data_IF_589492073243
#
_entry.id   IF_589492073243
#
_cell.length_a   1.000
_cell.length_b   1.000
_cell.length_c   1.000
_cell.angle_alpha   90.00
_cell.angle_beta   90.00
_cell.angle_gamma   90.00
#
_symmetry.space_group_name_H-M   'P 1'
#
loop_
_entity.id
_entity.type
_entity.pdbx_description
1 polymer ?
#
# COMPACT_ATOMS: atom_id res chain seq x y z
N UNK A 1 3.66 8.36 -22.15
CA UNK A 1 4.74 8.18 -20.69
C UNK A 1 6.12 7.71 -21.34
N UNK A 2 7.32 8.87 -20.89
CA UNK A 2 8.38 8.53 -21.12
C UNK A 2 9.22 9.26 -19.85
N UNK A 3 9.65 8.00 -19.20
CA UNK A 3 10.92 8.72 -18.05
C UNK A 3 12.16 8.91 -18.78
N UNK A 4 13.03 9.40 -18.41
CA UNK A 4 14.00 9.44 -18.52
C UNK A 4 14.86 9.76 -17.76
N UNK A 5 16.42 9.36 -18.23
CA UNK A 5 17.41 8.69 -17.22
C UNK A 5 17.68 9.84 -16.02
N UNK A 6 17.66 9.30 -14.86
CA UNK A 6 17.50 9.67 -13.72
C UNK A 6 16.18 10.74 -13.27
N UNK A 7 15.20 10.14 -13.93
CA UNK A 7 13.48 9.78 -13.11
C UNK A 7 13.36 9.14 -12.12
N UNK A 8 12.77 10.13 -11.05
CA UNK A 8 12.51 8.70 -9.91
C UNK A 8 10.84 8.58 -10.08
N UNK A 9 11.14 7.26 -10.45
CA UNK A 9 10.11 6.21 -10.43
C UNK A 9 9.75 5.55 -9.32
N UNK A 10 8.69 4.55 -9.22
CA UNK A 10 7.98 3.72 -8.36
C UNK A 10 7.80 2.28 -8.71
N UNK A 11 8.11 1.01 -9.03
CA UNK A 11 8.02 -0.51 -9.49
C UNK A 11 7.02 -0.49 -8.96
N UNK A 12 5.83 -1.79 -9.96
CA UNK A 12 4.72 -2.09 -9.20
C UNK A 12 5.01 -3.26 -9.98
N UNK A 13 5.66 -4.47 -8.67
CA UNK A 13 5.54 -5.83 -8.73
C UNK A 13 4.04 -6.25 -8.99
N UNK A 14 4.75 -7.31 -9.87
CA UNK A 14 3.40 -8.54 -10.76
C UNK A 14 3.72 -9.68 -10.26
N UNK A 15 4.78 -9.79 -9.25
CA UNK A 15 5.07 -11.51 -8.66
C UNK A 15 4.44 -11.99 -7.58
N UNK A 16 3.90 -13.04 -7.83
CA UNK A 16 2.98 -13.97 -6.59
C UNK A 16 3.99 -13.07 -5.27
N UNK A 17 3.18 -12.66 -4.29
CA UNK A 17 4.43 -12.34 -3.18
C UNK A 17 4.52 -11.03 -2.87
N UNK A 18 4.59 -10.23 -4.30
CA UNK A 18 4.65 -9.20 -4.36
C UNK A 18 3.61 -8.05 -5.22
N UNK A 19 2.70 -8.63 -5.15
CA UNK A 19 1.16 -7.98 -5.61
C UNK A 19 1.23 -6.99 -4.88
N UNK A 20 0.84 -5.87 -5.32
CA UNK A 20 0.08 -4.52 -4.31
C UNK A 20 1.58 -3.86 -3.43
N UNK A 21 2.98 -4.13 -4.22
CA UNK A 21 3.99 -3.22 -3.37
C UNK A 21 4.72 -2.22 -4.76
N UNK A 22 4.98 -1.31 -4.11
CA UNK A 22 5.43 -0.26 -4.72
C UNK A 22 7.13 -0.05 -4.68
N UNK A 23 8.04 -0.32 -5.66
CA UNK A 23 9.86 0.08 -4.85
C UNK A 23 10.10 1.16 -5.21
N UNK A 24 10.57 2.05 -4.25
CA UNK A 24 10.96 3.23 -4.94
C UNK A 24 12.65 2.83 -6.03
N UNK A 25 12.83 3.70 -7.11
CA UNK A 25 13.85 3.34 -8.20
C UNK A 25 13.67 4.45 -8.89
N UNK A 26 15.44 4.56 -9.61
CA UNK A 26 15.61 5.48 -10.73
C UNK A 26 15.91 4.82 -11.63
N UNK A 27 15.25 5.89 -13.03
CA UNK A 27 16.01 5.13 -14.03
C UNK A 27 17.32 5.40 -15.06
N UNK A 28 18.05 4.28 -15.09
CA UNK A 28 19.51 4.27 -15.79
C UNK A 28 19.41 4.58 -17.02
N UNK A 29 18.52 4.05 -17.90
CA UNK A 29 18.44 4.06 -19.20
C UNK A 29 17.13 3.24 -19.70
N UNK A 30 17.33 3.97 -20.80
CA UNK A 30 15.65 3.58 -21.63
C UNK A 30 16.44 2.31 -22.99
N UNK A 31 15.90 1.28 -22.89
CA UNK A 31 16.06 0.47 -23.52
C UNK A 31 15.62 0.10 -25.35
N UNK A 32 14.06 0.21 -24.81
CA UNK A 32 12.68 0.85 -25.78
C UNK A 32 11.72 1.47 -25.18
N UNK A 33 11.03 1.97 -26.10
CA UNK A 33 9.94 2.91 -25.59
C UNK A 33 9.48 2.32 -24.67
N UNK A 34 8.65 1.30 -24.35
CA UNK A 34 8.24 0.28 -23.11
C UNK A 34 9.39 -0.70 -22.67
N UNK A 35 10.63 0.09 -22.26
CA UNK A 35 11.19 -0.98 -21.52
C UNK A 35 12.89 0.08 -20.99
N UNK A 36 12.65 0.04 -19.49
CA UNK A 36 13.35 0.69 -19.10
C UNK A 36 14.37 -0.35 -18.16
N UNK A 37 15.90 -0.14 -18.20
CA UNK A 37 16.71 -0.31 -17.28
C UNK A 37 16.53 0.90 -15.69
N UNK A 38 15.94 0.47 -14.55
CA UNK A 38 16.20 0.89 -13.18
C UNK A 38 16.80 0.32 -12.25
N UNK A 39 17.56 1.38 -11.57
CA UNK A 39 17.99 0.83 -9.92
C UNK A 39 17.19 0.74 -9.12
N UNK A 40 17.18 0.08 -7.81
CA UNK A 40 16.04 0.04 -7.04
C UNK A 40 17.07 1.25 -5.96
N UNK A 41 16.29 1.87 -5.04
CA UNK A 41 16.83 2.72 -3.97
C UNK A 41 17.07 1.66 -2.75
N UNK A 42 16.29 0.88 -2.46
CA UNK A 42 16.45 -0.14 -0.90
C UNK A 42 16.88 -1.54 -1.62
N UNK A 43 16.42 -2.15 -2.77
CA UNK A 43 16.31 -3.67 -2.61
C UNK A 43 17.89 -3.71 -3.22
N UNK A 44 18.64 -5.12 -2.95
CA UNK A 44 20.45 -5.07 -3.20
C UNK A 44 20.31 -6.70 -3.95
N UNK A 45 21.36 -6.36 -4.60
CA UNK A 45 21.52 -8.27 -5.58
C UNK A 45 21.26 -9.06 -4.35
N UNK A 46 20.78 -10.06 -5.10
CA UNK A 46 21.13 -11.60 -4.05
C UNK A 46 22.32 -12.08 -3.85
N UNK A 47 23.15 -11.96 -4.68
CA UNK A 47 24.66 -12.65 -4.59
C UNK A 47 25.68 -11.51 -4.50
N UNK A 48 25.20 -10.23 -4.09
CA UNK A 48 25.91 -9.23 -3.47
C UNK A 48 25.41 -8.02 -2.68
N UNK A 49 24.99 -7.75 -1.61
CA UNK A 49 24.32 -6.96 -1.33
C UNK A 49 24.90 -5.48 -0.71
N UNK A 50 25.73 -5.85 -1.08
CA UNK A 50 26.75 -4.03 -1.76
C UNK A 50 26.09 -3.32 -2.36
N UNK A 51 25.38 -4.28 -3.55
CA UNK A 51 25.15 -3.08 -4.72
C UNK A 51 23.68 -3.14 -4.66
N UNK A 52 22.90 -1.83 -5.13
CA UNK A 52 21.80 -1.96 -5.40
C UNK A 52 21.32 -2.90 -6.38
N UNK A 53 20.09 -3.55 -6.28
CA UNK A 53 19.45 -4.15 -7.80
C UNK A 53 19.06 -3.34 -8.88
N UNK A 54 19.65 -4.08 -9.91
CA UNK A 54 19.30 -3.40 -11.02
C UNK A 54 18.65 -4.28 -12.08
N UNK A 55 17.50 -3.96 -12.53
CA UNK A 55 16.38 -4.44 -13.78
C UNK A 55 15.80 -3.49 -14.70
N UNK A 56 15.12 -4.83 -15.42
CA UNK A 56 14.56 -4.60 -16.54
C UNK A 56 13.23 -4.08 -16.46
N UNK A 57 12.56 -3.58 -16.24
CA UNK A 57 11.23 -3.85 -16.35
C UNK A 57 10.08 -2.91 -17.45
N UNK A 58 8.97 -3.21 -17.10
CA UNK A 58 8.51 -2.78 -18.34
C UNK A 58 7.60 -1.36 -18.17
N UNK A 59 6.90 -0.53 -19.22
CA UNK A 59 6.21 0.55 -18.98
C UNK A 59 5.16 0.59 -18.06
N UNK A 60 4.44 -0.59 -17.96
CA UNK A 60 3.08 -1.31 -17.28
C UNK A 60 3.24 -1.47 -15.91
N UNK A 61 4.32 -1.41 -15.55
CA UNK A 61 5.53 -1.66 -13.68
C UNK A 61 5.57 -0.69 -13.58
N UNK A 62 5.46 0.51 -14.05
CA UNK A 62 6.08 1.77 -13.53
C UNK A 62 5.46 3.01 -13.71
N UNK A 63 5.03 3.69 -12.23
CA UNK A 63 4.90 4.79 -12.52
C UNK A 63 5.53 5.91 -11.56
N UNK A 64 5.48 7.78 -12.01
CA UNK A 64 5.98 8.56 -11.33
C UNK A 64 6.42 8.19 -10.21
N UNK A 65 7.44 8.81 -9.26
CA UNK A 65 7.16 8.97 -7.87
C UNK A 65 6.25 10.13 -7.20
N UNK A 66 5.20 9.38 -6.05
CA UNK A 66 4.19 10.07 -6.07
C UNK A 66 4.41 11.50 -5.64
N UNK A 67 3.65 12.29 -5.56
CA UNK A 67 3.71 13.80 -4.66
C UNK A 67 3.87 13.84 -3.53
N UNK A 68 4.65 14.72 -2.87
CA UNK A 68 5.90 14.65 -1.32
C UNK A 68 4.51 14.53 -0.37
N UNK A 69 4.61 13.72 1.00
CA UNK A 69 3.54 14.06 2.01
C UNK A 69 2.81 15.24 1.93
N UNK A 70 3.15 16.41 2.03
CA UNK A 70 3.19 18.06 2.38
C UNK A 70 1.64 18.04 1.24
N UNK A 71 1.16 17.48 0.06
CA UNK A 71 0.13 17.52 -0.34
C UNK A 71 -1.14 16.57 -0.04
N UNK A 72 -0.52 15.71 0.88
CA UNK A 72 -1.92 14.00 1.49
C UNK A 72 -1.98 14.74 2.38
N UNK A 73 -3.63 16.11 2.70
CA UNK A 73 -3.73 16.47 3.84
C UNK A 73 -4.73 15.21 4.62
N UNK A 74 -4.52 14.55 4.24
CA UNK A 74 -5.24 13.19 5.27
C UNK A 74 -4.07 12.60 6.28
N UNK A 75 -2.81 13.17 5.79
CA UNK A 75 -1.88 12.27 6.82
C UNK A 75 -1.81 13.37 7.99
N UNK A 76 -2.01 14.69 7.71
CA UNK A 76 -1.72 15.33 8.33
C UNK A 76 -2.75 15.97 9.95
N UNK A 77 -4.14 15.12 9.40
CA UNK A 77 -5.59 14.97 9.93
C UNK A 77 -5.28 13.33 10.59
N UNK A 78 -4.53 12.56 10.32
CA UNK A 78 -4.68 11.20 10.85
C UNK A 78 -5.59 10.32 9.60
N UNK A 79 -5.36 9.11 9.21
CA UNK A 79 -6.40 8.49 8.77
C UNK A 79 -7.48 7.78 9.50
N UNK A 80 -8.82 7.38 9.04
CA UNK A 80 -9.85 7.20 9.45
C UNK A 80 -9.92 5.72 8.70
N UNK A 81 -11.11 5.07 9.19
CA UNK A 81 -11.77 3.38 9.14
C UNK A 81 -11.39 3.52 7.36
N UNK A 82 -10.81 2.14 7.15
CA UNK A 82 -10.89 1.94 5.25
C UNK A 82 -10.52 2.65 4.49
N UNK A 83 -10.14 3.88 5.23
CA UNK A 83 -8.62 4.61 4.09
C UNK A 83 -7.92 3.91 3.68
N UNK A 84 -7.32 4.18 2.23
CA UNK A 84 -6.58 3.12 1.97
C UNK A 84 -4.92 4.17 1.90
N UNK A 85 -4.07 3.05 2.30
CA UNK A 85 -2.68 3.28 2.86
C UNK A 85 -1.63 2.65 2.11
N UNK A 86 -0.40 3.05 1.63
CA UNK A 86 0.41 2.68 1.57
C UNK A 86 1.03 2.43 2.61
N UNK A 87 1.51 1.57 3.11
CA UNK A 87 2.44 1.48 4.31
C UNK A 87 4.09 1.07 3.84
N UNK A 88 5.14 1.42 4.53
CA UNK A 88 6.28 1.32 4.38
C UNK A 88 6.77 0.03 4.65
N UNK A 89 7.09 -1.35 4.37
CA UNK A 89 7.53 -2.60 4.93
C UNK A 89 8.23 -3.44 3.78
N UNK A 90 9.62 -3.90 4.21
CA UNK A 90 9.91 -4.89 3.06
C UNK A 90 10.56 -3.96 2.18
N UNK A 91 11.23 -2.47 2.42
CA UNK A 91 11.75 -2.05 1.76
C UNK A 91 10.53 -1.37 0.51
N UNK A 92 9.62 -1.71 0.39
CA UNK A 92 8.84 -1.16 -0.65
C UNK A 92 7.68 -0.39 0.14
N UNK A 93 6.90 -0.18 -0.43
CA UNK A 93 5.18 0.46 -0.18
C UNK A 93 3.97 -0.42 -0.82
N UNK A 94 3.38 -0.69 0.69
CA UNK A 94 2.64 -1.83 0.20
C UNK A 94 0.99 -1.20 0.66
N UNK A 95 -0.13 -1.77 -0.65
CA UNK A 95 -1.31 -1.37 -0.51
C UNK A 95 -1.67 -2.18 0.88
N UNK A 96 -2.58 -1.01 1.72
CA UNK A 96 -3.54 -1.70 2.72
C UNK A 96 -4.87 -0.98 2.85
N UNK A 97 -5.51 -1.19 3.86
CA UNK A 97 -6.60 -0.20 4.62
C UNK A 97 -6.37 -0.50 5.64
N UNK A 98 -6.94 0.93 6.60
CA UNK A 98 -6.70 1.05 8.04
C UNK A 98 -7.89 0.49 8.63
N UNK A 99 -7.69 -0.89 9.84
CA UNK A 99 -8.55 -1.22 10.41
C UNK A 99 -8.76 -0.55 11.78
N UNK A 100 -7.33 -0.20 12.17
CA UNK A 100 -7.68 0.20 13.94
C UNK A 100 -6.34 1.25 13.85
N UNK A 101 -6.59 1.90 15.39
CA UNK A 101 -5.77 2.79 15.61
C UNK A 101 -5.95 2.52 16.82
N UNK A 102 -4.33 2.07 17.65
CA UNK A 102 -3.81 2.13 18.81
C UNK A 102 -3.90 2.82 19.67
N UNK A 103 -4.75 3.18 21.14
CA UNK A 103 -4.59 4.41 21.79
C UNK A 103 -3.20 4.30 22.37
N UNK A 104 -2.30 3.51 22.93
CA UNK A 104 -1.49 3.97 23.66
C UNK A 104 -0.13 4.50 23.07
N UNK A 105 0.17 4.35 21.61
CA UNK A 105 1.47 4.53 21.16
C UNK A 105 1.12 5.08 19.66
N UNK A 106 -0.22 5.30 19.41
CA UNK A 106 -0.78 6.29 18.36
C UNK A 106 -0.56 5.33 16.78
N UNK A 107 0.13 4.06 16.92
CA UNK A 107 -0.19 3.25 15.77
C UNK A 107 -1.74 2.80 15.10
N UNK A 108 -1.35 2.52 13.49
CA UNK A 108 -2.47 2.38 12.98
C UNK A 108 -2.64 0.67 12.60
N UNK A 109 -3.89 -0.11 12.34
CA UNK A 109 -3.50 -1.29 12.23
C UNK A 109 -3.76 -0.75 10.46
N UNK A 110 -2.96 -1.74 9.61
CA UNK A 110 -3.60 -1.99 8.55
C UNK A 110 -3.79 -2.97 7.78
N UNK A 111 -4.80 -3.39 7.89
CA UNK A 111 -5.11 -4.62 6.86
C UNK A 111 -4.56 -4.79 5.61
N UNK A 112 -4.22 -6.02 5.33
CA UNK A 112 -3.41 -6.34 3.35
C UNK A 112 -4.30 -7.09 3.08
N UNK A 113 -5.03 -7.16 1.42
CA UNK A 113 -6.07 -8.10 1.31
C UNK A 113 -5.04 -8.99 0.40
N UNK A 114 -3.91 -9.07 0.35
CA UNK A 114 -3.52 -9.93 -0.75
C UNK A 114 -2.97 -11.44 0.09
N UNK A 115 -2.47 -10.99 1.46
CA UNK A 115 -2.00 -12.09 2.63
C UNK A 115 -3.03 -12.28 3.66
N UNK A 116 -4.38 -11.39 4.02
CA UNK A 116 -4.86 -11.29 4.92
C UNK A 116 -4.19 -10.90 6.43
N UNK A 117 -3.13 -10.54 6.46
CA UNK A 117 -2.13 -10.02 7.43
C UNK A 117 -3.00 -8.65 7.98
N UNK A 118 -2.92 -8.52 9.19
CA UNK A 118 -3.03 -7.26 9.93
C UNK A 118 -1.83 -6.62 10.88
N UNK A 119 -1.22 -5.83 10.53
CA UNK A 119 0.24 -5.30 10.88
C UNK A 119 -0.30 -3.65 11.76
N UNK A 120 0.33 -3.17 12.56
CA UNK A 120 0.27 -1.79 13.46
C UNK A 120 1.92 -1.49 12.79
N UNK A 121 1.48 -0.11 12.33
CA UNK A 121 2.30 0.96 11.86
C UNK A 121 2.18 1.99 12.16
N UNK A 122 3.66 2.89 12.78
CA UNK A 122 3.57 4.01 12.94
C UNK A 122 3.55 4.97 11.69
N UNK A 123 2.51 6.11 12.16
CA UNK A 123 2.23 7.30 11.21
C UNK A 123 3.34 7.73 10.33
N UNK A 124 4.53 7.55 10.70
CA UNK A 124 5.99 8.13 9.65
C UNK A 124 6.12 7.17 8.47
N UNK A 125 5.57 5.59 8.96
CA UNK A 125 5.31 4.52 8.06
C UNK A 125 4.40 4.02 7.09
N UNK A 126 3.17 5.30 6.99
CA UNK A 126 2.05 5.35 6.39
C UNK A 126 2.12 6.86 5.31
N UNK A 127 1.18 6.17 4.12
CA UNK A 127 1.10 7.52 3.12
C UNK A 127 -0.26 7.29 2.83
N UNK A 128 -1.11 8.31 2.39
CA UNK A 128 -2.20 7.69 1.53
C UNK A 128 -2.35 7.35 0.37
N UNK A 129 -2.93 6.35 -0.14
CA UNK A 129 -2.82 5.41 -1.25
C UNK A 129 -3.20 6.59 -2.60
N UNK A 130 -2.34 6.50 -3.17
CA UNK A 130 -2.90 7.35 -4.81
C UNK A 130 -2.48 6.09 -5.83
N UNK A 131 -3.37 6.59 -6.62
CA UNK A 131 -3.29 5.22 -8.32
C UNK A 131 -2.98 6.43 -9.11
N UNK A 132 -1.86 6.23 -10.32
CA UNK A 132 -1.86 6.96 -11.29
C UNK A 132 -2.71 6.31 -12.23
N UNK A 133 -3.27 7.03 -12.66
CA UNK A 133 -4.47 6.60 -13.89
C UNK A 133 -4.39 7.92 -14.92
N UNK A 134 -3.93 7.55 -16.19
CA UNK A 134 -4.18 8.30 -17.52
C UNK A 134 -3.32 9.71 -17.28
N UNK A 135 -2.22 9.33 -16.60
CA UNK A 135 -1.02 10.41 -16.50
C UNK A 135 -1.35 11.81 -15.52
N UNK A 136 -2.59 11.28 -14.33
CA UNK A 136 -3.07 11.85 -13.56
C UNK A 136 -2.46 11.16 -11.99
N UNK A 137 -2.33 11.61 -10.90
CA UNK A 137 -2.86 11.27 -9.51
C UNK A 137 -3.80 11.17 -9.36
N UNK A 138 -4.35 10.13 -8.85
CA UNK A 138 -5.90 10.52 -8.44
C UNK A 138 -6.20 9.72 -7.09
N UNK A 139 -6.85 10.26 -5.89
CA UNK A 139 -6.98 9.15 -4.54
C UNK A 139 -7.84 8.31 -4.85
N UNK A 140 -8.05 7.31 -4.16
CA UNK A 140 -9.29 6.00 -4.48
C UNK A 140 -10.38 6.90 -3.91
N UNK A 141 -11.50 6.93 -4.37
CA UNK A 141 -12.78 7.44 -3.57
C UNK A 141 -12.99 7.31 -2.01
N UNK A 142 -12.76 8.50 -1.66
CA UNK A 142 -13.09 8.60 -0.13
C UNK A 142 -14.52 7.62 0.01
N UNK A 143 -13.85 6.79 0.56
CA UNK A 143 -15.33 6.40 1.43
C UNK A 143 -15.44 7.46 2.32
N UNK A 144 -16.57 7.57 2.73
CA UNK A 144 -17.17 8.58 4.10
C UNK A 144 -16.89 8.01 5.19
N UNK A 145 -16.19 6.83 5.30
CA UNK A 145 -15.70 6.21 6.69
C UNK A 145 -15.91 7.10 7.69
N UNK A 146 -16.72 6.42 9.10
CA UNK A 146 -17.12 6.57 9.90
C UNK A 146 -15.65 7.07 10.67
N UNK A 147 -15.08 7.90 11.89
CA UNK A 147 -14.43 8.06 12.46
C UNK A 147 -14.39 7.05 13.37
N UNK A 148 -13.18 6.23 13.59
CA UNK A 148 -12.56 5.29 14.65
C UNK A 148 -13.21 5.86 15.99
N UNK A 149 -14.25 4.88 16.77
CA UNK A 149 -14.57 4.78 17.94
C UNK A 149 -13.27 3.96 18.86
N UNK A 150 -12.89 5.09 19.99
CA UNK A 150 -12.69 3.73 21.05
C UNK A 150 -13.22 3.70 22.22
N UNK A 151 -13.27 2.75 23.49
CA UNK A 151 -13.20 2.56 24.57
C UNK A 151 -12.53 1.70 25.34
N UNK A 152 -11.65 2.06 26.11
CA UNK A 152 -10.84 1.72 27.30
C UNK A 152 -9.56 1.71 26.29
N UNK A 153 -9.18 2.24 25.33
CA UNK A 153 -8.39 1.64 24.03
C UNK A 153 -8.43 0.84 23.06
N UNK A 154 -9.62 0.20 22.98
CA UNK A 154 -9.91 -0.75 22.08
C UNK A 154 -10.43 -0.58 20.79
N UNK A 155 -10.75 -0.55 19.67
CA UNK A 155 -11.36 -0.38 18.77
C UNK A 155 -13.17 -0.89 18.53
N UNK A 156 -13.99 -0.35 18.81
CA UNK A 156 -15.21 -0.41 18.36
C UNK A 156 -15.76 -0.70 16.74
N UNK A 157 -15.75 -1.50 16.41
CA UNK A 157 -15.65 -1.74 14.92
C UNK A 157 -17.29 -1.80 14.52
N UNK A 158 -18.11 -1.57 13.32
CA UNK A 158 -19.28 -1.64 13.42
C UNK A 158 -19.99 -2.97 13.46
N UNK A 159 -20.31 -3.78 14.83
CA UNK A 159 -20.59 -4.95 14.85
C UNK A 159 -21.83 -5.11 13.96
N UNK A 160 -22.88 -4.45 13.32
CA UNK A 160 -23.82 -4.62 12.79
C UNK A 160 -23.77 -5.44 11.44
N UNK A 161 -22.52 -5.79 10.88
CA UNK A 161 -22.24 -6.50 10.13
C UNK A 161 -21.58 -7.99 9.62
N UNK A 162 -21.28 -8.25 10.66
CA UNK A 162 -20.84 -9.57 11.17
C UNK A 162 -21.58 -10.52 11.37
N UNK A 163 -23.34 -10.41 11.67
CA UNK A 163 -23.89 -10.56 11.58
C UNK A 163 -24.74 -11.67 10.36
N UNK A 164 -23.66 -11.33 9.21
CA UNK A 164 -24.76 -11.98 7.43
C UNK A 164 -23.93 -12.95 7.46
N UNK A 165 -22.61 -13.16 7.95
CA UNK A 165 -21.78 -13.99 7.43
C UNK A 165 -21.60 -15.32 8.73
N UNK A 166 -22.67 -15.49 9.81
CA UNK A 166 -22.54 -16.40 10.36
C UNK A 166 -24.06 -16.91 10.27
N UNK A 167 -24.57 -16.39 9.30
CA UNK A 167 -26.03 -17.40 9.29
C UNK A 167 -26.44 -18.54 8.30
N UNK A 168 -25.28 -18.47 7.47
CA UNK A 168 -25.31 -18.65 5.72
C UNK A 168 -24.26 -20.35 6.21
N UNK A 169 -23.68 -20.66 7.72
CA UNK A 169 -23.21 -21.27 7.36
C UNK A 169 -23.58 -22.65 8.58
N UNK A 170 -25.01 -22.91 9.10
CA UNK A 170 -25.43 -23.59 10.26
C UNK A 170 -26.38 -24.55 9.47
N UNK A 171 -26.69 -24.22 8.01
CA UNK A 171 -27.63 -25.65 7.63
C UNK A 171 -26.77 -27.21 7.34
N UNK A 172 -25.31 -26.51 7.32
CA UNK A 172 -24.72 -27.99 6.61
C UNK A 172 -24.45 -28.65 7.83
N UNK A 173 -24.53 -28.39 9.02
CA UNK A 173 -24.06 -29.59 9.79
C UNK A 173 -24.50 -29.93 11.19
N UNK A 174 -26.15 -29.79 10.81
CA UNK A 174 -27.39 -30.38 11.47
C UNK A 174 -28.20 -31.23 10.42
N UNK A 175 -27.68 -32.08 9.64
CA UNK A 175 -28.84 -32.58 9.04
C UNK A 175 -28.67 -34.49 8.43
N UNK A 176 -29.19 -35.35 9.35
CA UNK A 176 -29.84 -36.53 9.31
C UNK A 176 -29.85 -36.90 11.17
#
# INVERSE_FOLDING_TARGET
>A
MSFGRGDRIEVCSKEPGFVGSYYAATVVSQLRKDLFVVQYENLVEENNHTQLLVETVRQNEVRPAPPPPQVNVAAASGFRYLDQVDAFDNDGWWVGKITGRRGSDGHYFVYFETTGDEIAYPLSRLRAHLDWVKGKWVSPKINKGKRMVYIGGEYIGDQKRQRMISSNIISYVYGA
#
